data_IF_926626267258
#
_entry.id   IF_926626267258
#
_cell.length_a   1.000
_cell.length_b   1.000
_cell.length_c   1.000
_cell.angle_alpha   90.00
_cell.angle_beta   90.00
_cell.angle_gamma   90.00
#
_symmetry.space_group_name_H-M   'P 1'
#
loop_
_entity.id
_entity.type
_entity.pdbx_description
1 polymer ?
#
# COMPACT_ATOMS: atom_id res chain seq x y z
N UNK A 1 14.71 -22.63 36.89
CA UNK A 1 14.97 -23.39 35.64
C UNK A 1 14.14 -22.84 34.35
N UNK A 2 13.67 -22.30 34.21
CA UNK A 2 12.90 -21.92 33.31
C UNK A 2 13.66 -21.37 32.04
N UNK A 3 12.96 -22.41 31.35
CA UNK A 3 13.53 -22.35 29.50
C UNK A 3 12.98 -21.94 28.98
N UNK A 4 13.72 -21.03 28.66
CA UNK A 4 13.89 -19.61 27.75
C UNK A 4 13.69 -20.12 26.25
N UNK A 5 12.15 -20.18 26.18
CA UNK A 5 12.29 -20.95 24.61
C UNK A 5 12.34 -19.24 23.50
N UNK A 6 13.44 -19.61 23.01
CA UNK A 6 13.99 -18.87 21.54
C UNK A 6 12.66 -18.92 21.08
N UNK A 7 12.03 -18.00 20.43
CA UNK A 7 10.91 -18.02 19.58
C UNK A 7 11.74 -18.17 18.16
N UNK A 8 11.11 -19.57 17.94
CA UNK A 8 11.54 -20.17 16.61
C UNK A 8 11.07 -19.50 15.89
N UNK A 9 11.68 -19.01 14.60
CA UNK A 9 11.53 -18.01 13.52
C UNK A 9 11.18 -18.60 12.47
N UNK A 10 9.91 -18.86 12.37
CA UNK A 10 9.56 -19.86 11.20
C UNK A 10 9.71 -20.08 9.76
N UNK A 11 9.73 -20.75 8.99
CA UNK A 11 10.51 -21.05 7.51
C UNK A 11 10.53 -19.34 6.97
N UNK A 12 11.52 -18.44 6.65
CA UNK A 12 11.02 -16.85 5.60
C UNK A 12 10.65 -17.45 4.46
N UNK A 13 9.96 -17.33 3.91
CA UNK A 13 9.55 -17.74 2.63
C UNK A 13 9.65 -16.15 1.85
N UNK A 14 10.11 -15.85 0.50
CA UNK A 14 9.85 -15.17 -0.42
C UNK A 14 9.21 -15.62 -1.78
N UNK A 15 8.76 -14.78 -2.30
CA UNK A 15 7.74 -14.95 -3.48
C UNK A 15 8.08 -13.85 -4.81
N UNK A 16 8.61 -13.65 -5.40
CA UNK A 16 8.67 -12.75 -6.39
C UNK A 16 7.99 -13.39 -7.54
N UNK A 17 7.05 -11.79 -8.26
CA UNK A 17 5.99 -12.11 -9.22
C UNK A 17 6.73 -11.63 -10.40
N UNK A 18 6.74 -11.95 -11.25
CA UNK A 18 7.13 -10.43 -12.97
C UNK A 18 5.83 -11.06 -13.60
N UNK A 19 5.71 -9.94 -14.73
CA UNK A 19 4.92 -10.45 -15.87
C UNK A 19 4.82 -11.48 -16.53
N UNK A 20 5.80 -12.33 -16.48
CA UNK A 20 6.42 -13.84 -17.28
C UNK A 20 6.69 -15.07 -15.62
N UNK A 21 6.89 -14.44 -14.96
CA UNK A 21 7.06 -15.45 -13.99
C UNK A 21 6.64 -15.42 -12.63
N UNK A 22 6.28 -16.27 -11.69
CA UNK A 22 6.56 -16.26 -10.18
C UNK A 22 6.82 -17.44 -9.43
N UNK A 23 7.85 -16.96 -8.25
CA UNK A 23 8.90 -17.96 -8.23
C UNK A 23 9.08 -17.36 -6.55
N UNK A 24 9.33 -19.01 -6.03
CA UNK A 24 9.49 -18.65 -4.54
C UNK A 24 10.42 -19.71 -4.24
N UNK A 25 11.49 -18.73 -3.27
CA UNK A 25 12.39 -19.50 -2.58
C UNK A 25 12.11 -19.53 -1.06
N UNK A 26 11.95 -20.75 -0.93
CA UNK A 26 11.80 -21.56 0.55
C UNK A 26 13.11 -22.11 0.86
N UNK A 27 13.40 -22.63 2.25
CA UNK A 27 13.98 -23.52 2.59
C UNK A 27 14.86 -24.48 1.65
N UNK A 28 13.85 -25.28 1.21
CA UNK A 28 14.13 -26.71 0.09
C UNK A 28 14.80 -26.13 -1.08
N UNK A 29 14.41 -25.02 -1.87
CA UNK A 29 15.33 -24.60 -2.81
C UNK A 29 14.12 -23.37 -3.49
N UNK A 30 14.39 -22.92 -4.78
CA UNK A 30 13.46 -22.16 -6.04
C UNK A 30 12.78 -22.79 -6.21
N UNK A 31 11.08 -22.87 -6.00
CA UNK A 31 9.97 -23.24 -7.04
C UNK A 31 9.57 -21.99 -8.33
N UNK A 32 9.14 -22.65 -9.12
CA UNK A 32 8.50 -21.47 -10.28
C UNK A 32 7.42 -22.27 -10.42
N UNK A 33 6.33 -21.59 -10.74
CA UNK A 33 5.17 -21.77 -11.01
C UNK A 33 4.83 -22.26 -12.42
N UNK A 34 4.12 -22.76 -13.25
CA UNK A 34 4.21 -23.06 -14.96
C UNK A 34 3.23 -22.11 -15.63
N UNK A 35 4.38 -21.66 -16.44
CA UNK A 35 4.09 -20.57 -17.45
C UNK A 35 2.48 -20.50 -18.24
N UNK A 36 1.81 -21.28 -17.71
CA UNK A 36 0.43 -21.22 -18.49
C UNK A 36 -0.52 -20.49 -17.30
N UNK A 37 -0.32 -20.87 -16.28
CA UNK A 37 -0.76 -20.53 -14.91
C UNK A 37 -0.29 -19.23 -14.40
N UNK A 38 0.81 -19.14 -14.57
CA UNK A 38 1.31 -17.19 -14.50
C UNK A 38 0.78 -16.36 -15.50
N UNK A 39 0.78 -16.48 -17.03
CA UNK A 39 0.18 -15.91 -17.87
C UNK A 39 -1.39 -15.63 -17.84
N UNK A 40 -2.19 -17.08 -17.33
CA UNK A 40 -3.15 -16.34 -16.89
C UNK A 40 -3.46 -15.81 -15.27
N UNK A 41 -3.02 -16.14 -14.46
CA UNK A 41 -3.12 -15.01 -13.66
C UNK A 41 -2.64 -13.75 -13.83
N UNK A 42 -1.37 -13.30 -14.32
CA UNK A 42 -0.72 -11.69 -14.76
C UNK A 42 -2.02 -11.25 -15.61
N UNK A 43 -2.50 -11.79 -16.67
CA UNK A 43 -3.98 -11.64 -17.38
C UNK A 43 -4.99 -10.87 -16.33
N UNK A 44 -5.32 -11.36 -15.36
CA UNK A 44 -6.86 -11.50 -14.53
C UNK A 44 -5.95 -10.28 -13.28
N UNK A 45 -4.70 -10.15 -13.84
CA UNK A 45 -4.21 -8.64 -12.66
C UNK A 45 -5.04 -7.46 -12.01
N UNK A 46 -5.26 -6.85 -13.79
CA UNK A 46 -6.07 -5.58 -13.64
C UNK A 46 -7.62 -6.05 -13.61
N UNK A 47 -8.19 -7.16 -13.41
CA UNK A 47 -9.60 -7.88 -13.51
C UNK A 47 -9.47 -8.35 -11.88
N UNK A 48 -11.23 -7.75 -11.56
CA UNK A 48 -11.59 -8.20 -10.46
C UNK A 48 -11.78 -10.20 -10.21
N UNK A 49 -11.68 -10.28 -11.93
CA UNK A 49 -12.05 -12.00 -11.72
C UNK A 49 -11.82 -12.16 -12.77
N UNK A 50 -10.93 -13.42 -12.87
CA UNK A 50 -9.90 -14.18 -14.12
C UNK A 50 -10.80 -14.90 -14.46
N UNK A 51 -10.75 -15.03 -15.79
CA UNK A 51 -11.70 -15.89 -16.78
C UNK A 51 -10.82 -17.07 -17.15
N UNK A 52 -11.10 -18.31 -16.70
CA UNK A 52 -10.18 -19.43 -16.96
C UNK A 52 -11.12 -20.66 -17.76
N UNK A 53 -10.64 -21.55 -18.49
CA UNK A 53 -11.36 -21.74 -19.41
C UNK A 53 -12.54 -22.78 -19.33
N UNK A 54 -12.78 -23.08 -18.34
CA UNK A 54 -14.07 -23.66 -17.62
C UNK A 54 -14.65 -23.24 -16.16
N UNK A 55 -14.02 -21.93 -15.82
CA UNK A 55 -14.43 -21.64 -14.52
C UNK A 55 -14.25 -20.18 -14.24
N UNK A 56 -15.04 -19.03 -14.26
CA UNK A 56 -14.93 -18.29 -13.23
C UNK A 56 -14.45 -17.86 -12.24
N UNK A 57 -13.23 -16.95 -11.63
CA UNK A 57 -12.74 -17.07 -10.06
C UNK A 57 -12.48 -15.46 -9.74
N UNK A 58 -12.96 -15.08 -8.43
CA UNK A 58 -12.25 -14.04 -7.87
C UNK A 58 -10.47 -14.38 -8.16
N UNK A 59 -9.94 -13.09 -8.78
CA UNK A 59 -8.24 -12.85 -9.27
C UNK A 59 -7.28 -12.99 -7.63
N UNK A 60 -7.95 -12.71 -6.63
CA UNK A 60 -7.46 -12.51 -5.96
C UNK A 60 -7.22 -14.31 -5.12
N UNK A 61 -8.50 -15.14 -5.80
CA UNK A 61 -8.04 -16.41 -5.22
C UNK A 61 -7.60 -17.74 -6.13
N UNK A 62 -7.18 -16.99 -7.13
CA UNK A 62 -6.28 -17.37 -8.62
C UNK A 62 -5.03 -17.38 -7.51
N UNK A 63 -4.90 -15.72 -7.55
CA UNK A 63 -3.32 -15.90 -6.84
C UNK A 63 -3.58 -16.39 -5.44
N UNK A 64 -3.96 -16.09 -5.15
CA UNK A 64 -4.15 -17.77 -3.32
C UNK A 64 -3.23 -18.41 -3.94
N UNK A 65 -4.33 -19.23 -4.76
CA UNK A 65 -3.70 -20.68 -5.33
C UNK A 65 -2.51 -20.48 -5.56
N UNK A 66 -2.13 -19.88 -6.71
CA UNK A 66 -0.72 -20.19 -7.15
C UNK A 66 0.22 -20.19 -5.92
N UNK A 67 0.08 -19.19 -5.29
CA UNK A 67 1.06 -19.18 -4.05
C UNK A 67 0.93 -20.60 -3.20
N UNK A 68 -0.07 -20.73 -3.27
CA UNK A 68 -0.21 -22.25 -2.17
C UNK A 68 0.58 -23.57 -3.12
N UNK A 69 0.05 -23.76 -4.45
CA UNK A 69 0.57 -24.36 -5.15
C UNK A 69 2.61 -24.08 -4.64
N UNK A 70 3.12 -23.38 -4.62
CA UNK A 70 4.66 -22.87 -5.16
C UNK A 70 5.16 -22.91 -3.94
N UNK A 71 4.31 -23.33 -2.50
CA UNK A 71 4.56 -23.56 -1.01
C UNK A 71 4.39 -24.80 -0.59
N UNK A 72 3.55 -25.60 -1.02
CA UNK A 72 2.97 -27.09 -1.21
C UNK A 72 2.87 -27.93 -1.96
N UNK A 73 3.30 -29.16 -1.84
CA UNK A 73 2.77 -29.77 -3.15
C UNK A 73 1.00 -30.63 -2.66
N UNK A 74 1.21 -30.56 -0.90
CA UNK A 74 -0.19 -31.24 -0.15
C UNK A 74 -1.34 -29.86 -0.07
N UNK A 75 -2.93 -29.87 -0.65
CA UNK A 75 -4.04 -29.21 -0.41
C UNK A 75 -4.25 -28.70 1.10
N UNK A 76 -3.05 -29.06 1.64
CA UNK A 76 -3.35 -28.19 2.95
C UNK A 76 -3.03 -26.86 2.93
N UNK A 77 -3.82 -25.89 3.97
CA UNK A 77 -3.83 -24.53 4.35
C UNK A 77 -1.98 -24.43 4.66
N UNK A 78 -1.41 -23.56 3.93
CA UNK A 78 0.14 -22.66 4.33
C UNK A 78 0.01 -21.79 5.48
N UNK A 79 0.39 -21.86 5.94
CA UNK A 79 0.53 -20.86 7.65
C UNK A 79 1.89 -20.82 7.73
N UNK A 80 2.50 -19.70 7.27
CA UNK A 80 3.88 -18.92 7.62
C UNK A 80 4.37 -17.92 8.32
N UNK A 81 5.33 -17.85 9.18
CA UNK A 81 5.54 -17.00 10.22
C UNK A 81 5.69 -15.68 9.59
N UNK A 82 6.65 -15.34 8.13
CA UNK A 82 6.61 -14.66 7.70
C UNK A 82 6.92 -14.79 6.09
N UNK A 83 6.31 -13.67 5.66
CA UNK A 83 6.50 -13.91 3.99
C UNK A 83 6.75 -12.90 3.24
N UNK A 84 8.32 -12.66 2.53
CA UNK A 84 8.33 -11.46 1.48
C UNK A 84 7.96 -11.25 0.08
N UNK A 85 6.59 -10.64 0.18
CA UNK A 85 5.73 -10.42 -1.43
C UNK A 85 6.97 -9.48 -2.16
N UNK A 86 7.75 -9.44 -3.21
CA UNK A 86 8.71 -8.92 -4.38
C UNK A 86 7.54 -8.67 -5.66
N UNK A 87 7.87 -7.82 -5.90
CA UNK A 87 6.91 -7.59 -7.27
C UNK A 87 7.55 -6.46 -8.36
N UNK A 88 7.04 -6.05 -9.21
CA UNK A 88 7.98 -5.05 -10.50
C UNK A 88 7.74 -3.58 -9.75
N UNK A 89 8.70 -2.80 -9.79
CA UNK A 89 8.50 -1.55 -9.31
C UNK A 89 7.23 -0.63 -9.82
N UNK A 90 7.45 -0.86 -11.18
CA UNK A 90 6.17 0.27 -12.11
C UNK A 90 4.86 -0.63 -12.03
N UNK A 91 4.77 -1.40 -11.44
CA UNK A 91 2.90 -2.05 -11.04
C UNK A 91 2.40 -1.41 -10.44
N UNK A 92 0.95 -0.88 -10.64
CA UNK A 92 0.28 -0.19 -10.17
C UNK A 92 -0.39 -0.80 -8.51
N UNK A 93 -0.67 0.28 -7.97
CA UNK A 93 -1.14 -0.32 -6.47
C UNK A 93 -2.37 -1.10 -6.50
N UNK A 94 -3.26 -1.34 -7.53
CA UNK A 94 -4.11 -2.15 -8.02
C UNK A 94 -3.55 -3.45 -7.71
N UNK A 95 -2.68 -3.79 -8.68
CA UNK A 95 -1.88 -4.89 -9.20
C UNK A 95 -1.36 -5.46 -7.49
N UNK A 96 -0.68 -4.60 -7.36
CA UNK A 96 -0.20 -4.85 -5.64
C UNK A 96 -0.84 -5.19 -4.53
N UNK A 97 -2.13 -4.79 -4.52
CA UNK A 97 -2.95 -5.02 -3.74
C UNK A 97 -3.87 -6.03 -4.05
N UNK A 98 -3.88 -6.63 -4.93
CA UNK A 98 -4.76 -8.32 -5.45
C UNK A 98 -3.14 -9.67 -4.94
N UNK A 99 -1.69 -8.87 -5.51
CA UNK A 99 -1.16 -9.73 -4.48
C UNK A 99 -1.06 -9.84 -3.14
N UNK A 100 -1.06 -8.31 -2.49
CA UNK A 100 -0.77 -8.84 -1.11
C UNK A 100 -1.98 -8.94 -0.38
N UNK A 101 -2.77 -9.76 -1.01
CA UNK A 101 -4.39 -9.60 -0.04
C UNK A 101 -4.63 -11.05 -0.49
N UNK A 102 -4.01 -11.80 -2.14
CA UNK A 102 -3.61 -13.32 -1.79
C UNK A 102 -2.99 -13.53 -1.00
N UNK A 103 -1.82 -13.24 -0.65
CA UNK A 103 -0.62 -13.46 0.53
C UNK A 103 -1.14 -13.44 1.86
N UNK A 104 -1.68 -12.22 2.30
CA UNK A 104 -1.96 -11.54 3.97
C UNK A 104 -3.04 -13.24 4.21
N UNK A 105 -2.97 -14.45 3.72
CA UNK A 105 -4.03 -15.13 4.07
C UNK A 105 -3.26 -16.22 4.44
N UNK A 106 -1.90 -16.19 3.93
CA UNK A 106 -0.71 -17.37 4.02
C UNK A 106 0.04 -16.91 5.35
N UNK A 107 0.45 -15.96 5.90
CA UNK A 107 1.78 -15.71 6.68
C UNK A 107 0.89 -14.74 7.25
N UNK A 108 1.34 -14.86 8.80
CA UNK A 108 1.04 -13.96 9.97
C UNK A 108 1.90 -12.42 9.85
N UNK A 109 3.11 -12.76 9.12
CA UNK A 109 3.78 -11.26 8.60
C UNK A 109 4.18 -11.23 7.21
N UNK A 110 3.47 -10.39 6.42
CA UNK A 110 3.71 -9.95 5.04
C UNK A 110 4.14 -8.80 4.85
N UNK A 111 5.75 -8.45 4.11
CA UNK A 111 6.43 -7.87 4.07
C UNK A 111 6.45 -7.46 2.43
N UNK A 112 5.64 -6.72 1.66
CA UNK A 112 5.86 -6.35 0.13
C UNK A 112 6.97 -5.04 -0.14
N UNK A 113 7.69 -5.46 -1.21
CA UNK A 113 8.58 -4.75 -1.29
C UNK A 113 8.76 -4.56 -3.09
N UNK A 114 9.18 -3.61 -3.50
CA UNK A 114 9.48 -3.87 -4.84
C UNK A 114 10.71 -4.18 -4.93
N UNK A 115 10.90 -4.80 -6.56
CA UNK A 115 12.24 -5.24 -7.10
C UNK A 115 13.04 -4.53 -6.94
N UNK A 116 13.54 -3.20 -7.56
CA UNK A 116 14.45 -2.05 -7.74
C UNK A 116 14.70 -2.05 -5.66
N UNK A 117 13.91 -1.66 -4.62
CA UNK A 117 14.11 -1.58 -3.29
C UNK A 117 15.19 -2.80 -3.35
N UNK A 118 14.27 -4.49 -2.92
CA UNK A 118 15.14 -5.92 -2.93
C UNK A 118 16.13 -5.74 -3.46
N UNK A 119 16.85 -5.35 -4.75
CA UNK A 119 18.18 -4.93 -5.30
C UNK A 119 19.16 -3.82 -5.07
N UNK A 120 18.34 -3.25 -4.56
CA UNK A 120 18.94 -1.65 -3.73
C UNK A 120 19.62 -1.98 -2.24
N UNK A 121 19.08 -2.67 -1.65
CA UNK A 121 19.12 -3.18 -0.11
C UNK A 121 20.76 -4.22 -0.61
N UNK A 122 20.87 -4.26 -1.63
CA UNK A 122 22.65 -5.72 -1.72
C UNK A 122 23.49 -4.88 -2.79
N UNK A 123 22.75 -3.80 -3.64
CA UNK A 123 24.07 -3.00 -4.58
C UNK A 123 24.99 -2.36 -3.33
N UNK A 124 24.56 -2.15 -2.34
CA UNK A 124 24.58 -1.15 -0.94
C UNK A 124 25.05 -2.24 0.04
N UNK A 125 26.57 -2.58 0.06
CA UNK A 125 26.78 -2.70 1.49
C UNK A 125 26.88 -1.24 1.90
N UNK A 126 26.26 -1.34 3.44
CA UNK A 126 26.49 -0.11 4.73
C UNK A 126 27.05 0.75 4.20
N UNK A 127 26.34 1.82 3.68
CA UNK A 127 26.90 3.21 2.99
C UNK A 127 26.14 3.22 1.61
N UNK A 128 25.01 3.70 1.57
CA UNK A 128 24.76 4.95 0.37
C UNK A 128 25.53 6.17 1.22
N UNK A 129 26.54 6.72 0.37
CA UNK A 129 27.24 7.48 0.75
C UNK A 129 26.43 8.87 0.80
N UNK A 130 24.96 9.13 0.91
CA UNK A 130 24.04 10.10 0.32
C UNK A 130 23.47 9.44 -0.98
N UNK A 131 24.06 8.59 -2.00
CA UNK A 131 23.88 8.39 -3.63
C UNK A 131 22.92 7.64 -3.79
N UNK A 132 22.10 7.90 -4.95
CA UNK A 132 21.05 7.36 -5.21
C UNK A 132 21.46 5.62 -6.09
N UNK A 133 20.72 4.79 -6.36
CA UNK A 133 21.13 3.47 -7.31
C UNK A 133 20.17 3.86 -8.74
N UNK A 134 20.16 3.46 -9.47
CA UNK A 134 20.11 3.17 -10.75
C UNK A 134 19.63 1.85 -11.03
N UNK A 135 18.18 1.08 -10.93
CA UNK A 135 17.27 0.32 -11.83
C UNK A 135 17.11 0.11 -12.80
N UNK A 136 17.31 -0.57 -13.53
CA UNK A 136 16.41 -0.55 -15.42
C UNK A 136 15.77 -2.33 -14.88
N UNK A 137 14.58 -1.84 -14.92
CA UNK A 137 13.46 -3.11 -15.20
C UNK A 137 12.89 -2.83 -16.57
N UNK A 138 13.07 -4.65 -16.92
CA UNK A 138 13.14 -4.71 -18.37
C UNK A 138 11.54 -6.18 -18.74
N UNK A 139 10.31 -5.85 -18.97
CA UNK A 139 9.76 -6.28 -18.94
C UNK A 139 9.14 -6.17 -20.80
N UNK A 140 8.53 -7.29 -21.01
CA UNK A 140 7.87 -7.25 -22.95
C UNK A 140 7.14 -6.12 -22.51
N UNK A 141 6.18 -5.79 -21.89
CA UNK A 141 5.35 -4.89 -22.28
C UNK A 141 5.48 -3.64 -21.69
N UNK A 142 7.07 -3.18 -20.61
CA UNK A 142 7.13 -2.29 -20.30
C UNK A 142 8.68 -2.24 -19.37
N UNK A 143 9.48 -1.21 -19.65
CA UNK A 143 10.48 -0.74 -19.49
C UNK A 143 10.85 0.44 -18.29
N UNK A 144 11.34 0.53 -17.40
CA UNK A 144 11.17 1.26 -16.47
C UNK A 144 12.88 1.49 -16.05
N UNK A 145 12.94 3.09 -15.45
CA UNK A 145 14.44 3.23 -15.17
C UNK A 145 13.73 3.96 -13.76
N UNK A 146 14.20 3.21 -12.84
CA UNK A 146 14.27 3.35 -11.29
C UNK A 146 15.04 3.85 -10.40
N UNK A 147 14.84 5.08 -9.87
CA UNK A 147 15.94 5.81 -9.02
C UNK A 147 15.51 5.09 -7.77
N UNK A 148 16.51 4.53 -6.99
CA UNK A 148 16.24 4.31 -5.77
C UNK A 148 17.46 5.05 -4.58
N UNK A 149 16.85 5.77 -3.54
CA UNK A 149 17.28 6.92 -2.75
C UNK A 149 17.06 6.53 -1.57
N UNK A 150 17.85 7.04 -0.65
CA UNK A 150 17.17 7.54 0.56
C UNK A 150 16.00 8.26 0.91
N UNK A 151 14.87 7.86 1.38
CA UNK A 151 13.54 8.54 1.66
C UNK A 151 14.09 9.46 2.93
N UNK A 152 13.30 10.53 3.18
CA UNK A 152 12.83 11.51 4.68
C UNK A 152 12.80 10.51 5.81
N UNK A 153 12.06 9.49 5.94
CA UNK A 153 12.16 8.41 6.75
C UNK A 153 13.04 7.86 7.09
N UNK A 154 14.30 7.47 6.79
CA UNK A 154 15.61 7.07 6.61
C UNK A 154 15.17 5.50 5.69
N UNK A 155 13.57 5.34 5.29
CA UNK A 155 13.44 4.44 4.21
C UNK A 155 13.62 4.42 3.04
N UNK A 156 14.56 3.32 2.29
CA UNK A 156 14.53 3.53 0.94
C UNK A 156 13.35 3.91 0.19
N UNK A 157 13.35 4.74 -0.97
CA UNK A 157 12.65 5.29 -1.65
C UNK A 157 12.64 5.38 -3.38
N UNK A 158 11.50 4.19 -3.68
CA UNK A 158 11.74 4.48 -5.68
C UNK A 158 11.28 5.10 -5.90
N UNK A 159 11.95 6.62 -7.23
CA UNK A 159 11.07 7.13 -7.89
C UNK A 159 11.46 6.21 -9.15
N UNK A 160 9.86 6.64 -10.18
CA UNK A 160 9.72 5.40 -11.61
C UNK A 160 9.81 6.85 -12.73
N UNK A 161 10.89 6.26 -13.46
CA UNK A 161 10.98 7.00 -14.81
C UNK A 161 10.61 6.00 -15.73
N UNK A 162 9.21 6.23 -16.21
CA UNK A 162 8.87 5.80 -17.56
C UNK A 162 9.41 6.17 -18.82
N UNK A 163 9.68 5.14 -19.68
CA UNK A 163 10.34 5.74 -21.19
C UNK A 163 8.81 5.83 -21.72
N UNK A 164 8.64 7.45 -22.61
CA UNK A 164 7.62 7.42 -23.23
C UNK A 164 6.74 6.80 -24.44
N UNK A 165 7.39 5.73 -24.69
CA UNK A 165 6.66 4.88 -25.38
C UNK A 165 6.51 3.85 -24.61
N UNK A 166 5.62 3.07 -24.66
CA UNK A 166 4.43 2.43 -23.52
C UNK A 166 4.38 0.93 -24.31
N UNK A 167 5.30 0.42 -25.43
CA UNK A 167 5.23 -0.98 -26.44
C UNK A 167 6.52 -0.80 -26.41
N UNK A 168 7.73 -2.17 -26.06
CA UNK A 168 8.71 -2.86 -26.38
C UNK A 168 8.59 -3.98 -26.99
N UNK A 169 7.43 -4.66 -27.02
CA UNK A 169 7.06 -5.48 -27.39
C UNK A 169 7.69 -5.81 -28.98
N UNK A 170 7.37 -5.32 -29.62
CA UNK A 170 8.09 -5.53 -31.16
C UNK A 170 9.07 -4.23 -31.56
N UNK A 171 10.26 -4.15 -30.79
CA UNK A 171 11.00 -3.35 -31.10
C UNK A 171 12.10 -4.28 -31.18
N UNK A 172 13.41 -4.00 -31.44
CA UNK A 172 14.79 -4.57 -31.21
C UNK A 172 15.13 -4.54 -30.22
N UNK A 173 16.10 -5.30 -29.90
CA UNK A 173 16.80 -4.87 -28.84
C UNK A 173 17.89 -4.53 -28.56
N UNK A 174 18.59 -3.61 -29.86
CA UNK A 174 19.37 -2.48 -30.03
C UNK A 174 18.31 -1.00 -30.06
N UNK A 175 17.17 -1.37 -30.30
CA UNK A 175 16.36 -0.08 -30.09
C UNK A 175 15.90 0.24 -28.92
N UNK A 176 15.77 -0.90 -27.48
CA UNK A 176 15.70 -0.72 -26.49
C UNK A 176 16.71 -0.03 -25.86
N UNK A 177 17.66 -0.75 -26.58
CA UNK A 177 18.79 -0.57 -25.62
C UNK A 177 19.21 0.92 -25.74
N UNK A 178 19.05 1.62 -26.56
CA UNK A 178 19.27 2.71 -27.01
C UNK A 178 18.67 3.98 -26.47
N UNK A 179 17.16 3.63 -26.11
CA UNK A 179 16.29 4.70 -25.78
C UNK A 179 16.91 4.40 -24.14
N UNK A 180 16.73 2.96 -23.18
CA UNK A 180 17.21 2.98 -22.05
C UNK A 180 18.37 3.81 -22.01
N UNK A 181 19.39 3.70 -22.70
CA UNK A 181 20.88 4.61 -22.57
C UNK A 181 20.36 5.48 -22.57
N UNK A 182 19.05 6.30 -23.37
CA UNK A 182 19.62 7.84 -23.08
C UNK A 182 18.59 8.63 -21.67
N UNK A 183 17.59 7.20 -21.63
CA UNK A 183 16.86 7.79 -20.28
C UNK A 183 17.73 7.57 -18.97
N UNK A 184 18.38 6.44 -19.01
CA UNK A 184 19.72 6.27 -17.99
C UNK A 184 20.89 7.74 -17.94
N UNK A 185 20.90 7.91 -18.64
CA UNK A 185 21.70 9.29 -18.94
C UNK A 185 21.44 10.83 -18.75
N UNK A 186 19.68 10.89 -18.96
CA UNK A 186 19.04 11.83 -18.29
C UNK A 186 19.08 11.86 -16.83
N UNK A 187 18.34 11.03 -16.22
CA UNK A 187 18.35 10.42 -15.20
C UNK A 187 19.56 10.62 -14.22
N UNK A 188 20.49 9.72 -15.02
CA UNK A 188 22.08 9.75 -14.04
C UNK A 188 22.79 11.57 -13.99
N UNK A 189 22.08 12.05 -14.70
CA UNK A 189 22.11 13.58 -14.75
C UNK A 189 21.94 14.45 -14.09
N UNK A 190 20.37 14.44 -13.67
CA UNK A 190 19.52 14.93 -12.80
C UNK A 190 19.41 14.84 -11.59
N UNK A 191 20.28 13.46 -11.19
CA UNK A 191 20.67 12.92 -9.60
C UNK A 191 21.62 13.71 -9.41
N UNK A 192 21.01 14.73 -8.31
CA UNK A 192 21.97 15.91 -7.16
C UNK A 192 22.92 14.99 -6.02
N UNK A 193 22.32 13.94 -5.81
CA UNK A 193 23.74 13.18 -4.99
C UNK A 193 24.76 12.10 -5.43
N UNK A 194 24.35 11.73 -6.84
CA UNK A 194 25.47 11.08 -7.67
C UNK A 194 24.45 9.55 -7.44
N UNK A 195 25.02 8.58 -8.58
CA UNK A 195 24.50 7.58 -8.72
C UNK A 195 25.68 6.69 -8.23
N UNK A 196 25.35 5.37 -7.46
CA UNK A 196 26.94 4.57 -6.76
C UNK A 196 26.82 3.69 -7.35
N UNK A 197 25.23 3.14 -8.49
CA UNK A 197 25.55 1.64 -9.46
C UNK A 197 24.35 2.02 -10.36
N UNK A 198 24.51 1.18 -11.24
CA UNK A 198 23.36 1.11 -12.44
C UNK A 198 23.27 -0.50 -12.49
N UNK A 199 22.58 -1.00 -12.24
CA UNK A 199 21.72 -1.93 -12.77
C UNK A 199 20.68 -2.45 -13.42
N UNK A 200 21.16 -2.96 -14.62
CA UNK A 200 19.73 -3.91 -15.43
C UNK A 200 19.49 -5.08 -15.80
N UNK A 201 17.89 -5.32 -15.03
CA UNK A 201 17.53 -5.79 -14.32
C UNK A 201 16.12 -6.63 -16.06
N UNK A 202 16.07 -8.01 -16.30
CA UNK A 202 16.02 -8.16 -17.61
C UNK A 202 15.65 -10.22 -17.22
N UNK A 203 14.58 -10.26 -17.75
CA UNK A 203 14.45 -11.71 -17.86
C UNK A 203 15.34 -12.41 -19.45
N UNK A 204 15.56 -11.54 -20.21
CA UNK A 204 15.94 -11.61 -21.58
C UNK A 204 17.87 -11.22 -21.37
N UNK A 205 18.38 -12.57 -21.54
CA UNK A 205 19.77 -12.19 -21.06
C UNK A 205 20.51 -11.32 -22.14
N UNK A 206 20.02 -11.06 -23.35
CA UNK A 206 20.44 -10.94 -24.65
C UNK A 206 19.90 -9.46 -24.65
N UNK A 207 18.71 -9.24 -24.56
CA UNK A 207 18.10 -7.75 -24.28
C UNK A 207 19.21 -7.16 -23.25
N UNK A 208 19.45 -7.69 -21.84
CA UNK A 208 20.03 -6.84 -20.79
C UNK A 208 21.55 -6.35 -20.95
N UNK A 209 22.01 -7.92 -21.74
CA UNK A 209 23.51 -7.37 -22.21
C UNK A 209 23.49 -6.17 -23.26
N UNK A 210 22.64 -6.14 -24.59
CA UNK A 210 22.21 -4.87 -25.28
C UNK A 210 22.33 -3.20 -24.28
N UNK A 211 21.44 -3.33 -23.29
CA UNK A 211 21.33 -2.87 -22.45
C UNK A 211 22.56 -2.10 -21.70
N UNK A 212 23.07 -3.11 -20.96
CA UNK A 212 24.66 -3.12 -20.49
C UNK A 212 25.57 -2.01 -21.42
N UNK A 213 25.59 -3.08 -22.56
CA UNK A 213 26.78 -2.39 -23.46
C UNK A 213 26.33 -0.89 -23.90
N UNK A 214 25.07 -0.75 -24.39
CA UNK A 214 24.67 0.48 -24.53
C UNK A 214 25.24 1.86 -23.52
N UNK A 215 25.00 1.37 -22.40
CA UNK A 215 24.57 2.30 -20.99
C UNK A 215 26.28 2.26 -20.76
N UNK A 216 27.05 1.57 -20.79
CA UNK A 216 28.89 1.39 -20.79
C UNK A 216 29.27 2.35 -21.51
N UNK A 217 28.56 2.33 -23.07
CA UNK A 217 29.07 3.00 -24.18
C UNK A 217 29.06 4.59 -23.92
N UNK A 218 28.09 5.03 -23.15
CA UNK A 218 28.11 6.59 -22.38
C UNK A 218 29.25 6.86 -21.77
N UNK A 219 29.72 6.34 -20.86
CA UNK A 219 30.56 6.12 -20.10
C UNK A 219 30.74 6.86 -18.77
N UNK A 220 29.18 6.41 -18.38
CA UNK A 220 28.52 7.53 -16.77
C UNK A 220 29.96 5.99 -16.06
N UNK A 221 29.97 7.29 -14.96
CA UNK A 221 30.41 6.61 -13.56
C UNK A 221 29.17 6.82 -12.77
N UNK A 222 28.85 5.62 -11.82
CA UNK A 222 28.92 4.25 -12.09
C UNK A 222 29.16 2.96 -13.02
N UNK A 223 29.79 2.29 -12.93
CA UNK A 223 29.23 0.96 -13.77
C UNK A 223 28.42 0.54 -14.15
N UNK A 224 27.70 0.14 -14.99
CA UNK A 224 26.54 -0.78 -15.41
C UNK A 224 26.80 -2.00 -15.19
N UNK A 225 26.02 -3.08 -14.71
CA UNK A 225 26.16 -4.32 -14.91
C UNK A 225 24.56 -5.02 -14.47
N UNK A 226 24.71 -6.33 -15.34
CA UNK A 226 23.02 -6.71 -15.63
C UNK A 226 23.09 -7.62 -13.73
N UNK A 227 22.30 -7.86 -13.20
CA UNK A 227 21.42 -7.89 -12.26
C UNK A 227 21.01 -9.77 -13.00
N UNK A 228 21.82 -10.49 -11.76
CA UNK A 228 22.05 -12.43 -11.93
C UNK A 228 20.39 -12.57 -11.85
N UNK A 229 19.68 -13.40 -12.40
CA UNK A 229 18.46 -14.25 -11.59
C UNK A 229 17.62 -13.95 -10.43
N UNK A 230 18.74 -14.96 -9.47
CA UNK A 230 18.32 -14.96 -8.26
C UNK A 230 18.65 -14.20 -7.05
N UNK A 231 19.07 -13.16 -7.57
CA UNK A 231 19.68 -11.64 -6.55
C UNK A 231 18.50 -11.48 -5.82
N UNK A 232 17.58 -11.25 -6.09
CA UNK A 232 16.34 -11.04 -5.16
C UNK A 232 15.76 -11.86 -3.87
N UNK A 233 16.14 -13.22 -4.41
CA UNK A 233 15.98 -13.83 -2.94
C UNK A 233 17.12 -14.00 -2.37
N UNK A 234 18.20 -13.17 -2.56
CA UNK A 234 19.53 -13.21 -1.70
C UNK A 234 19.80 -13.47 -0.10
N UNK A 235 18.58 -12.75 0.54
CA UNK A 235 18.35 -12.23 1.54
C UNK A 235 17.52 -13.89 2.41
N UNK A 236 16.95 -14.72 1.79
CA UNK A 236 15.90 -15.80 2.25
C UNK A 236 16.69 -16.58 2.56
N UNK A 237 16.38 -16.82 4.23
CA UNK A 237 17.02 -17.98 4.64
C UNK A 237 18.64 -17.76 5.26
N UNK A 238 18.71 -16.40 5.25
CA UNK A 238 20.15 -15.74 6.60
C UNK A 238 19.37 -15.06 7.71
N UNK A 239 19.70 -16.09 8.63
CA UNK A 239 19.45 -15.47 9.98
C UNK A 239 19.47 -13.88 10.47
N UNK A 240 18.67 -13.02 10.50
CA UNK A 240 18.66 -11.73 11.04
C UNK A 240 20.18 -11.18 12.07
N UNK A 241 21.34 -10.55 11.10
CA UNK A 241 22.64 -10.01 11.95
C UNK A 241 22.08 -9.14 12.74
N UNK A 242 21.80 -8.80 14.13
CA UNK A 242 21.76 -8.26 15.32
C UNK A 242 22.56 -7.01 14.76
N UNK A 243 22.39 -5.93 15.38
CA UNK A 243 23.36 -5.04 15.05
C UNK A 243 24.41 -4.85 15.56
N UNK A 244 25.83 -5.33 14.77
CA UNK A 244 27.09 -5.46 15.36
C UNK A 244 27.68 -4.18 16.01
N UNK A 245 26.91 -3.66 17.03
CA UNK A 245 27.63 -2.56 17.47
C UNK A 245 28.48 -3.42 19.08
N UNK A 246 29.43 -3.82 19.25
CA UNK A 246 30.57 -3.95 20.24
C UNK A 246 30.65 -5.31 20.78
N UNK A 247 31.60 -6.16 19.94
CA UNK A 247 32.98 -6.78 20.55
C UNK A 247 33.53 -6.76 19.69
N UNK A 248 34.55 -5.51 19.94
CA UNK A 248 36.15 -5.92 19.30
C UNK A 248 36.64 -5.49 21.26
N UNK A 249 37.54 -6.44 20.29
CA UNK A 249 38.44 -6.60 21.84
C UNK A 249 39.92 -5.84 22.13
N UNK A 250 39.40 -4.89 22.67
CA UNK A 250 40.42 -4.22 22.71
C UNK A 250 42.64 -4.82 22.98
N UNK A 251 42.59 -4.62 21.79
CA UNK A 251 44.35 -4.46 21.95
C UNK A 251 44.31 -3.20 22.08
N UNK A 252 45.47 -2.75 23.29
CA UNK A 252 45.91 -1.98 23.92
C UNK A 252 46.59 -0.87 22.84
N UNK A 253 46.28 0.51 23.02
CA UNK A 253 47.38 1.43 22.15
C UNK A 253 48.45 1.92 23.44
N UNK A 254 49.92 2.33 23.33
CA UNK A 254 50.33 2.64 24.04
C UNK A 254 50.50 4.18 24.46
N UNK A 255 50.83 4.15 25.28
CA UNK A 255 50.89 5.59 26.17
C UNK A 255 51.98 6.71 25.42
N UNK A 256 51.37 7.99 25.35
CA UNK A 256 52.37 9.11 25.26
C UNK A 256 51.76 10.88 25.44
N UNK A 257 51.38 10.82 26.87
CA UNK A 257 51.49 12.65 27.38
C UNK A 257 50.32 13.38 26.92
N UNK A 258 50.19 13.77 28.07
CA UNK A 258 49.38 15.10 28.46
C UNK A 258 50.08 16.33 29.26
N UNK A 259 49.91 17.52 28.58
CA UNK A 259 50.00 18.33 30.07
C UNK A 259 48.33 19.23 29.86
N UNK A 260 47.60 18.73 30.77
CA UNK A 260 47.35 19.86 32.36
C UNK A 260 46.96 21.25 32.05
N UNK A 261 45.76 22.04 32.21
CA UNK A 261 45.62 22.16 33.53
C UNK A 261 44.21 22.63 33.77
N UNK A 262 43.50 22.14 35.28
CA UNK A 262 42.31 22.99 35.84
C UNK A 262 41.10 22.58 35.19
N UNK A 263 40.37 22.47 36.93
CA UNK A 263 38.95 22.54 36.99
C UNK A 263 38.48 23.62 37.49
N UNK A 264 37.31 23.97 37.91
CA UNK A 264 36.44 24.89 38.52
C UNK A 264 35.14 24.39 38.58
N UNK A 265 33.94 23.95 39.81
CA UNK A 265 32.57 23.09 39.43
C UNK A 265 31.73 24.25 39.75
N UNK A 266 30.30 23.64 39.64
CA UNK A 266 29.80 23.65 40.74
C UNK A 266 28.41 22.69 40.56
N UNK A 267 26.85 22.18 40.89
CA UNK A 267 26.79 22.46 42.34
C UNK A 267 25.62 21.11 42.53
N UNK A 268 25.51 21.05 43.91
CA UNK A 268 24.37 19.58 43.93
C UNK A 268 23.70 20.82 44.69
N UNK A 269 22.27 20.54 44.21
CA UNK A 269 21.10 20.00 44.68
C UNK A 269 19.81 19.43 44.13
N UNK A 270 19.14 19.12 45.58
CA UNK A 270 18.07 17.89 45.58
C UNK A 270 17.43 18.77 45.69
N UNK A 271 15.80 18.19 46.07
CA UNK A 271 15.31 17.23 45.08
C UNK A 271 13.60 18.25 45.60
N UNK A 272 12.36 17.55 44.73
CA UNK A 272 10.88 18.05 44.86
C UNK A 272 10.23 17.01 43.47
N UNK A 273 9.16 16.28 44.37
CA UNK A 273 8.22 16.08 43.86
C UNK A 273 7.17 16.70 44.24
N UNK A 274 5.77 16.87 44.13
CA UNK A 274 5.09 16.29 43.95
C UNK A 274 3.94 16.56 42.72
N UNK A 275 3.15 16.00 41.92
CA UNK A 275 1.76 15.54 41.71
C UNK A 275 0.90 16.53 40.80
N UNK A 276 1.28 16.29 40.19
CA UNK A 276 -0.82 16.78 39.32
C UNK A 276 -0.93 15.30 38.30
N UNK A 277 -1.37 14.26 37.72
CA UNK A 277 -2.00 13.79 36.71
C UNK A 277 -1.42 13.60 35.62
N UNK A 278 -2.38 12.46 34.92
CA UNK A 278 -1.49 11.62 34.36
C UNK A 278 -1.42 11.38 32.56
N UNK A 279 -0.82 10.83 31.65
CA UNK A 279 -0.92 10.40 30.53
C UNK A 279 0.06 8.66 30.08
N UNK A 280 -1.27 8.36 30.30
CA UNK A 280 -1.92 7.10 29.20
C UNK A 280 -1.10 7.42 28.13
N UNK A 281 -0.49 5.43 28.02
CA UNK A 281 0.18 5.02 26.80
C UNK A 281 -1.06 3.51 27.21
N UNK A 282 -2.07 3.49 26.33
CA UNK A 282 -3.08 3.14 26.06
C UNK A 282 -2.13 1.64 24.85
N UNK A 283 -2.00 0.62 25.16
CA UNK A 283 -3.39 -0.16 24.96
C UNK A 283 -3.63 -0.80 23.45
N UNK A 284 -2.51 -1.39 22.57
CA UNK A 284 -2.45 -2.27 22.11
C UNK A 284 -2.71 -3.66 21.79
N UNK A 285 -3.61 -4.70 20.54
CA UNK A 285 -3.76 -5.64 20.33
C UNK A 285 -4.82 -6.13 21.09
N UNK A 286 -6.30 -6.20 21.18
CA UNK A 286 -7.02 -6.52 19.96
C UNK A 286 -6.89 -8.44 19.76
N UNK A 287 -7.78 -8.99 19.97
CA UNK A 287 -8.23 -10.09 19.20
C UNK A 287 -9.62 -10.28 19.61
N UNK A 288 -10.16 -9.86 18.17
CA UNK A 288 -10.49 -10.82 16.78
C UNK A 288 -11.00 -11.91 17.76
N UNK A 289 -12.31 -12.17 18.00
CA UNK A 289 -12.71 -13.87 17.63
C UNK A 289 -13.69 -13.82 15.88
N UNK A 290 -13.28 -13.78 15.20
CA UNK A 290 -14.28 -14.38 13.71
C UNK A 290 -13.25 -15.34 13.17
N UNK A 291 -13.44 -16.59 13.82
CA UNK A 291 -13.72 -17.89 13.17
C UNK A 291 -14.37 -18.30 11.72
N UNK A 292 -13.96 -17.59 10.35
CA UNK A 292 -14.14 -18.42 9.29
C UNK A 292 -14.71 -19.97 9.37
N UNK A 293 -15.90 -20.47 9.13
CA UNK A 293 -15.69 -22.10 8.67
C UNK A 293 -16.70 -21.91 7.43
N UNK A 294 -16.05 -22.39 6.36
CA UNK A 294 -16.72 -23.06 5.08
C UNK A 294 -17.49 -24.16 4.99
N UNK A 295 -18.71 -24.58 4.17
CA UNK A 295 -19.29 -25.26 3.62
C UNK A 295 -20.71 -25.81 4.09
N UNK A 296 -21.80 -25.38 3.37
CA UNK A 296 -23.49 -25.65 3.67
C UNK A 296 -23.45 -27.41 3.48
N UNK A 297 -22.68 -27.95 4.18
CA UNK A 297 -23.69 -29.45 4.60
C UNK A 297 -25.32 -29.45 4.57
N UNK A 298 -26.19 -29.84 4.41
CA UNK A 298 -27.17 -29.78 5.08
C UNK A 298 -27.43 -30.75 6.57
N UNK A 299 -27.07 -29.75 7.64
CA UNK A 299 -27.47 -30.69 9.32
C UNK A 299 -28.95 -30.00 9.17
N UNK A 300 -30.02 -30.40 9.35
CA UNK A 300 -31.17 -29.92 10.50
C UNK A 300 -30.86 -30.46 11.60
N UNK A 301 -31.01 -29.03 12.67
CA UNK A 301 -30.60 -29.09 13.89
C UNK A 301 -31.98 -28.13 13.98
N UNK A 302 -33.08 -27.72 14.48
CA UNK A 302 -33.76 -26.94 14.84
C UNK A 302 -33.27 -26.66 16.03
N UNK A 303 -33.25 -24.98 16.16
CA UNK A 303 -33.24 -24.55 17.40
C UNK A 303 -34.53 -23.04 17.20
N UNK A 304 -34.86 -23.40 18.37
CA UNK A 304 -36.26 -22.21 18.30
C UNK A 304 -35.86 -21.07 18.49
N UNK A 305 -36.71 -20.00 17.93
CA UNK A 305 -36.27 -18.57 18.53
C UNK A 305 -36.46 -17.71 19.62
N UNK A 306 -36.01 -16.48 20.06
CA UNK A 306 -36.60 -16.13 21.07
C UNK A 306 -36.34 -14.86 20.39
N UNK A 307 -37.83 -13.55 20.83
CA UNK A 307 -37.58 -12.56 20.01
C UNK A 307 -36.90 -11.38 20.75
N UNK A 308 -35.98 -10.17 20.35
CA UNK A 308 -35.17 -9.46 20.52
C UNK A 308 -34.94 -8.93 19.19
N UNK A 309 -35.87 -7.65 18.26
CA UNK A 309 -35.03 -7.72 17.51
C UNK A 309 -33.83 -7.34 17.12
N UNK A 310 -33.11 -7.02 16.04
CA UNK A 310 -31.70 -6.96 16.03
C UNK A 310 -31.26 -5.88 15.83
N UNK A 311 -30.15 -5.38 16.77
CA UNK A 311 -29.66 -4.34 16.90
C UNK A 311 -28.80 -4.23 15.58
N UNK A 312 -28.90 -3.44 14.24
CA UNK A 312 -27.74 -3.88 13.57
C UNK A 312 -26.46 -3.16 13.86
N UNK A 313 -25.21 -4.25 13.82
CA UNK A 313 -23.88 -4.15 13.90
C UNK A 313 -23.86 -2.92 13.81
N UNK A 314 -22.48 -2.44 14.04
CA UNK A 314 -21.89 -0.73 13.64
C UNK A 314 -20.49 -1.35 13.20
N UNK A 315 -19.66 -0.08 12.97
CA UNK A 315 -18.25 -0.02 12.92
C UNK A 315 -17.78 1.27 12.67
N UNK A 316 -16.55 1.41 13.28
CA UNK A 316 -15.87 2.58 13.17
C UNK A 316 -14.87 2.44 11.61
N UNK A 317 -15.18 3.11 10.32
CA UNK A 317 -14.20 3.04 9.76
C UNK A 317 -13.44 4.43 9.81
N UNK A 318 -12.21 4.57 9.57
CA UNK A 318 -10.98 5.69 9.68
C UNK A 318 -10.21 5.49 8.34
N UNK A 319 -10.63 6.74 7.25
CA UNK A 319 -10.55 6.56 6.67
C UNK A 319 -9.32 8.44 6.43
N UNK A 320 -7.84 8.44 5.97
CA UNK A 320 -7.09 9.51 6.12
C UNK A 320 -7.33 10.24 7.05
N UNK A 321 -7.43 11.83 7.62
CA UNK A 321 -8.28 12.34 8.32
C UNK A 321 -9.37 12.23 9.25
N UNK A 322 -10.04 11.11 8.17
CA UNK A 322 -11.82 11.38 9.05
C UNK A 322 -11.99 9.93 9.66
N UNK A 323 -12.44 10.05 10.40
CA UNK A 323 -13.52 8.41 11.04
C UNK A 323 -14.92 8.87 11.19
N UNK A 324 -15.45 8.02 11.20
CA UNK A 324 -17.04 7.95 11.03
C UNK A 324 -17.49 6.34 11.28
N UNK A 325 -18.58 6.70 11.66
CA UNK A 325 -20.00 4.89 11.96
C UNK A 325 -20.24 4.56 10.75
N UNK A 326 -20.84 3.42 10.34
CA UNK A 326 -21.46 2.65 9.43
C UNK A 326 -21.69 1.25 9.52
N UNK A 327 -22.85 0.81 9.06
CA UNK A 327 -23.07 -0.40 9.82
C UNK A 327 -21.64 -1.51 9.33
N UNK A 328 -22.37 -2.47 10.00
CA UNK A 328 -20.84 -3.40 9.65
C UNK A 328 -20.92 -4.68 8.81
N UNK A 329 -21.81 -4.73 8.28
CA UNK A 329 -22.09 -5.57 7.17
C UNK A 329 -22.00 -4.79 5.85
N UNK A 330 -21.66 -3.51 5.97
CA UNK A 330 -21.54 -2.84 4.72
C UNK A 330 -20.17 -2.67 3.83
N UNK A 331 -19.67 -3.18 2.62
CA UNK A 331 -18.07 -2.97 2.04
C UNK A 331 -18.01 -2.02 1.67
N UNK A 332 -16.80 -1.94 2.51
CA UNK A 332 -15.77 -0.28 1.92
C UNK A 332 -15.50 -1.03 0.92
N UNK A 333 -14.98 0.57 -0.23
CA UNK A 333 -14.51 0.35 -1.54
C UNK A 333 -13.46 1.72 -1.33
N UNK A 334 -12.05 1.75 -1.91
CA UNK A 334 -11.53 2.93 -1.70
C UNK A 334 -10.92 3.80 -3.15
N UNK A 335 -11.33 4.58 -3.29
CA UNK A 335 -11.36 5.11 -4.94
C UNK A 335 -10.36 6.69 -4.77
N UNK A 336 -8.91 5.78 -5.20
CA UNK A 336 -7.82 6.72 -4.96
C UNK A 336 -8.34 7.63 -6.31
N UNK A 337 -7.55 9.02 -5.58
CA UNK A 337 -7.53 10.24 -7.23
C UNK A 337 -6.46 9.77 -8.15
N UNK A 338 -7.07 9.96 -9.10
CA UNK A 338 -6.71 9.13 -10.89
C UNK A 338 -7.50 8.80 -11.91
N UNK A 339 -8.98 9.24 -11.53
CA UNK A 339 -9.96 9.33 -12.34
C UNK A 339 -10.71 10.39 -12.23
N UNK A 340 -12.07 10.47 -13.40
CA UNK A 340 -13.21 11.31 -13.21
C UNK A 340 -13.59 12.14 -11.84
N UNK A 341 -12.74 11.94 -10.72
CA UNK A 341 -13.52 12.44 -9.34
C UNK A 341 -12.45 12.30 -8.12
N UNK A 342 -12.95 13.47 -7.10
CA UNK A 342 -12.44 13.29 -5.80
C UNK A 342 -11.77 11.63 -5.12
N UNK A 343 -10.67 11.52 -4.61
CA UNK A 343 -10.58 10.29 -3.84
C UNK A 343 -11.76 10.47 -2.94
N UNK A 344 -11.83 9.05 -2.39
CA UNK A 344 -13.32 8.65 -1.79
C UNK A 344 -13.69 7.38 -1.32
N UNK A 345 -14.64 7.22 -0.36
CA UNK A 345 -14.31 5.94 0.50
C UNK A 345 -15.71 6.04 -0.10
N UNK A 346 -16.27 4.65 -0.59
CA UNK A 346 -17.47 4.35 -0.57
C UNK A 346 -17.72 3.09 0.04
N UNK A 347 -18.92 2.97 0.65
CA UNK A 347 -19.50 2.19 1.99
C UNK A 347 -20.45 1.57 1.12
N UNK A 348 -20.86 0.53 0.94
CA UNK A 348 -22.05 -0.07 -0.25
C UNK A 348 -22.46 -1.04 0.73
N UNK A 349 -23.87 -1.07 0.42
CA UNK A 349 -25.02 -2.17 1.01
C UNK A 349 -24.77 -3.40 0.36
N UNK A 350 -24.60 -4.38 1.12
CA UNK A 350 -24.80 -6.30 0.63
C UNK A 350 -26.01 -6.60 0.31
N UNK A 351 -27.08 -5.82 0.14
CA UNK A 351 -28.49 -5.87 -0.02
C UNK A 351 -29.15 -4.82 -1.32
N UNK A 352 -27.96 -3.49 -1.49
CA UNK A 352 -28.37 -2.93 -2.94
C UNK A 352 -27.45 -2.24 -3.18
N UNK A 353 -26.89 -2.96 -4.21
CA UNK A 353 -24.97 -2.41 -4.55
C UNK A 353 -25.65 -0.78 -4.91
N UNK A 354 -26.61 -0.27 -5.60
CA UNK A 354 -26.63 1.35 -5.66
C UNK A 354 -27.36 2.34 -4.12
N UNK A 355 -27.12 1.77 -3.39
CA UNK A 355 -27.54 2.12 -1.84
C UNK A 355 -26.09 2.51 -1.63
N UNK A 356 -25.53 3.26 -1.77
CA UNK A 356 -24.16 3.85 -1.12
C UNK A 356 -23.60 5.24 -0.58
N UNK A 357 -22.80 5.28 1.12
CA UNK A 357 -22.64 6.50 1.30
C UNK A 357 -20.75 6.57 0.54
N UNK A 358 -20.46 7.43 0.05
CA UNK A 358 -19.44 8.26 -0.35
C UNK A 358 -19.02 9.43 0.76
N UNK A 359 -17.51 9.22 0.61
CA UNK A 359 -16.89 9.68 1.94
C UNK A 359 -15.68 10.75 1.23
N UNK A 360 -15.53 11.78 1.09
CA UNK A 360 -14.50 12.93 0.39
C UNK A 360 -14.07 13.36 1.76
N UNK A 361 -12.39 13.85 1.38
CA UNK A 361 -11.89 14.58 2.45
C UNK A 361 -10.75 16.02 1.61
N UNK A 362 -10.85 16.93 1.69
CA UNK A 362 -9.88 17.91 1.67
C UNK A 362 -9.44 19.05 2.30
N UNK A 363 -8.25 19.47 2.54
CA UNK A 363 -7.70 20.06 3.67
C UNK A 363 -8.34 21.73 3.04
N UNK A 364 -8.96 22.50 3.87
CA UNK A 364 -8.96 23.75 3.83
C UNK A 364 -8.24 24.98 4.56
N UNK A 365 -8.41 26.09 4.83
CA UNK A 365 -7.76 26.86 5.89
C UNK A 365 -8.51 26.74 6.96
N UNK A 366 -8.06 26.47 8.04
CA UNK A 366 -8.67 26.68 9.64
C UNK A 366 -9.73 28.01 10.05
N UNK A 367 -9.53 28.91 9.50
CA UNK A 367 -10.47 29.79 9.33
C UNK A 367 -12.02 29.91 8.25
N UNK A 368 -12.06 28.81 7.64
CA UNK A 368 -12.28 28.66 6.29
C UNK A 368 -14.12 28.48 7.14
N UNK A 369 -15.22 28.56 6.35
CA UNK A 369 -16.66 28.73 6.92
C UNK A 369 -17.16 28.21 5.62
N UNK A 370 -18.73 27.61 6.23
CA UNK A 370 -19.65 27.34 5.76
C UNK A 370 -20.05 27.87 4.30
N UNK A 371 -19.80 29.34 4.91
CA UNK A 371 -20.67 30.19 3.38
C UNK A 371 -19.36 30.35 2.51
N UNK A 372 -17.91 30.39 2.91
CA UNK A 372 -17.08 30.44 1.64
C UNK A 372 -16.90 29.40 1.18
N UNK A 373 -17.38 27.77 2.02
CA UNK A 373 -17.30 26.70 1.29
C UNK A 373 -18.86 26.50 0.33
N UNK A 374 -19.88 26.85 0.56
CA UNK A 374 -20.98 27.07 -0.16
C UNK A 374 -20.45 27.89 -1.64
N UNK A 375 -20.21 29.18 -1.32
CA UNK A 375 -19.52 29.91 -2.40
C UNK A 375 -18.69 29.36 -3.65
N UNK A 376 -17.89 28.34 -3.14
CA UNK A 376 -16.62 27.56 -3.76
C UNK A 376 -17.66 26.81 -4.67
N UNK A 377 -18.36 26.02 -3.81
CA UNK A 377 -19.40 24.83 -4.41
C UNK A 377 -19.78 25.50 -5.97
N UNK A 378 -20.69 26.73 -5.00
CA UNK A 378 -21.92 26.94 -6.54
C UNK A 378 -20.97 27.51 -7.57
N UNK A 379 -19.77 28.14 -7.40
CA UNK A 379 -18.78 28.80 -8.75
C UNK A 379 -18.53 27.28 -9.22
N UNK A 380 -17.85 26.54 -8.65
CA UNK A 380 -17.75 25.21 -9.15
C UNK A 380 -18.90 23.81 -10.06
N UNK A 381 -20.23 24.34 -9.14
CA UNK A 381 -21.54 23.66 -9.80
C UNK A 381 -21.94 24.54 -11.26
N UNK A 382 -21.82 26.12 -11.64
CA UNK A 382 -22.09 26.91 -12.23
C UNK A 382 -20.72 26.44 -13.63
N UNK A 383 -20.29 25.63 -13.46
CA UNK A 383 -19.07 25.16 -15.04
C UNK A 383 -19.79 23.76 -15.74
N UNK A 384 -21.23 23.45 -14.84
CA UNK A 384 -21.08 22.47 -15.07
C UNK A 384 -22.10 22.31 -15.72
N UNK A 385 -23.33 21.18 -16.76
CA UNK A 385 -24.22 21.07 -17.66
C UNK A 385 -25.84 21.67 -16.31
N UNK A 386 -26.34 22.44 -16.53
CA UNK A 386 -27.67 22.45 -16.57
C UNK A 386 -28.43 21.13 -15.71
N UNK A 387 -28.47 20.72 -14.44
CA UNK A 387 -29.41 19.69 -14.25
C UNK A 387 -28.14 18.18 -13.53
N UNK A 388 -27.02 18.55 -13.49
CA UNK A 388 -26.25 18.03 -13.20
C UNK A 388 -26.22 18.18 -11.86
N UNK A 389 -26.39 19.58 -11.57
CA UNK A 389 -26.47 19.28 -9.40
C UNK A 389 -28.14 20.43 -9.30
N UNK A 390 -28.57 19.94 -8.03
CA UNK A 390 -29.78 20.63 -8.22
C UNK A 390 -29.79 20.83 -6.66
N UNK A 391 -31.00 21.43 -6.15
CA UNK A 391 -31.42 21.47 -4.72
C UNK A 391 -30.38 21.67 -4.09
N UNK A 392 -29.75 22.76 -4.22
CA UNK A 392 -28.44 23.32 -3.58
C UNK A 392 -28.98 24.21 -2.05
N UNK A 393 -28.06 24.02 -1.26
CA UNK A 393 -28.57 24.62 -0.02
C UNK A 393 -27.36 25.19 0.91
N UNK A 394 -27.45 26.85 0.96
CA UNK A 394 -25.83 26.83 1.95
C UNK A 394 -25.75 27.16 3.17
N UNK A 395 -26.85 27.06 3.20
CA UNK A 395 -27.27 26.95 4.97
C UNK A 395 -28.08 25.94 5.78
N UNK A 396 -28.11 24.50 5.45
CA UNK A 396 -28.80 23.55 5.76
C UNK A 396 -28.44 22.75 7.30
N UNK A 397 -29.67 22.31 7.46
CA UNK A 397 -28.92 20.83 8.20
C UNK A 397 -29.33 19.80 8.42
N UNK A 398 -28.29 19.15 8.38
CA UNK A 398 -28.55 17.24 8.27
C UNK A 398 -27.29 16.57 9.53
N UNK A 399 -29.06 15.72 10.35
CA UNK A 399 -28.71 14.93 11.63
C UNK A 399 -27.80 15.98 12.46
N UNK A 400 -28.46 17.22 12.76
CA UNK A 400 -28.58 18.20 13.82
C UNK A 400 -26.70 19.09 13.18
N UNK A 401 -26.27 18.90 12.29
CA UNK A 401 -25.18 19.98 11.83
C UNK A 401 -25.30 20.49 10.88
N UNK A 402 -24.81 21.72 10.88
CA UNK A 402 -24.41 22.74 9.88
C UNK A 402 -23.92 22.34 8.86
N UNK A 403 -24.94 22.18 7.63
CA UNK A 403 -24.11 21.99 6.51
C UNK A 403 -24.19 22.85 4.94
N UNK A 404 -23.45 22.33 3.96
CA UNK A 404 -24.43 22.82 2.64
C UNK A 404 -24.53 21.21 1.95
N UNK A 405 -25.64 21.47 1.61
CA UNK A 405 -26.41 20.08 0.63
C UNK A 405 -26.94 20.54 -0.27
N UNK A 406 -26.50 19.69 -1.73
CA UNK A 406 -27.22 19.84 -2.85
C UNK A 406 -27.66 18.16 -3.37
N UNK A 407 -27.93 18.37 -4.54
CA UNK A 407 -28.04 16.38 -5.06
C UNK A 407 -27.20 16.93 -6.63
N UNK A 408 -26.73 15.69 -6.67
CA UNK A 408 -25.57 15.87 -7.92
C UNK A 408 -26.76 14.59 -8.36
N UNK A 409 -27.18 14.73 -10.00
CA UNK A 409 -27.91 13.61 -10.82
C UNK A 409 -26.77 12.95 -11.99
N UNK A 410 -26.96 11.54 -11.30
CA UNK A 410 -26.04 10.89 -12.32
C UNK A 410 -27.15 10.01 -13.31
N UNK A 411 -26.74 9.86 -14.59
CA UNK A 411 -27.41 8.04 -15.30
C UNK A 411 -27.72 7.17 -14.38
N UNK A 412 -28.84 6.56 -13.84
CA UNK A 412 -29.28 5.58 -13.30
C UNK A 412 -29.50 5.77 -11.66
N UNK A 413 -28.70 6.82 -10.97
CA UNK A 413 -28.77 6.95 -9.43
C UNK A 413 -28.74 8.54 -9.53
N UNK A 414 -29.14 9.15 -7.95
CA UNK A 414 -29.00 10.05 -7.60
C UNK A 414 -28.05 10.29 -6.12
N UNK A 415 -27.31 11.52 -6.04
CA UNK A 415 -26.32 11.55 -4.93
C UNK A 415 -26.81 12.92 -4.16
N UNK A 416 -26.92 12.68 -3.05
CA UNK A 416 -27.38 13.54 -1.55
C UNK A 416 -26.06 13.93 -1.17
N UNK A 417 -25.25 15.03 -1.41
CA UNK A 417 -24.39 15.71 -0.69
C UNK A 417 -25.16 16.03 0.49
N UNK A 418 -23.83 16.00 1.24
CA UNK A 418 -23.70 16.75 2.88
C UNK A 418 -22.11 17.35 3.31
N UNK A 419 -22.35 18.25 2.73
CA UNK A 419 -20.41 18.86 2.95
C UNK A 419 -20.61 19.33 4.70
N UNK A 420 -19.65 19.15 5.49
CA UNK A 420 -19.41 19.56 6.59
C UNK A 420 -18.23 20.06 6.59
N UNK A 421 -18.06 20.79 7.77
CA UNK A 421 -16.44 21.71 8.19
C UNK A 421 -16.01 20.84 9.35
N UNK A 422 -14.94 20.58 9.87
CA UNK A 422 -14.62 19.69 10.75
C UNK A 422 -12.73 20.40 10.64
N UNK A 423 -12.41 21.23 12.08
CA UNK A 423 -11.15 22.26 11.92
C UNK A 423 -10.85 22.71 10.31
N UNK A 424 -9.28 22.19 10.01
CA UNK A 424 -8.99 22.14 8.79
C UNK A 424 -9.36 21.33 7.47
N UNK A 425 -10.63 20.71 7.98
CA UNK A 425 -10.89 19.58 7.19
C UNK A 425 -12.52 19.76 6.70
N UNK A 426 -12.50 20.22 4.95
CA UNK A 426 -13.98 20.07 4.45
C UNK A 426 -14.20 18.55 3.80
N UNK A 427 -15.28 17.73 4.78
CA UNK A 427 -15.91 16.48 4.39
C UNK A 427 -16.87 16.58 3.71
N UNK A 428 -17.13 15.79 2.45
CA UNK A 428 -18.55 15.66 1.74
C UNK A 428 -18.88 14.32 1.93
N UNK A 429 -20.14 14.07 2.66
CA UNK A 429 -20.54 12.92 2.66
C UNK A 429 -21.90 12.79 1.45
N UNK A 430 -21.45 11.64 0.38
CA UNK A 430 -22.84 11.60 -0.64
C UNK A 430 -23.57 10.19 -0.43
N UNK A 431 -24.90 10.20 -0.22
CA UNK A 431 -25.83 9.39 -0.52
C UNK A 431 -26.71 8.94 -1.63
N UNK A 432 -25.68 7.80 -2.02
CA UNK A 432 -26.18 7.67 -3.61
C UNK A 432 -27.49 6.22 -3.06
N UNK A 433 -28.54 6.42 -4.19
CA UNK A 433 -29.42 5.79 -4.27
C UNK A 433 -29.76 5.87 -5.82
N UNK A 434 -30.82 4.35 -6.16
CA UNK A 434 -31.40 4.45 -7.26
C UNK A 434 -32.92 5.82 -7.08
N UNK A 435 -33.46 6.07 -7.99
CA UNK A 435 -34.65 7.06 -7.83
C UNK A 435 -35.75 6.46 -6.94
N UNK A 436 -36.30 7.36 -6.01
CA UNK A 436 -37.40 6.62 -5.36
C UNK A 436 -37.07 5.50 -4.30
N UNK A 437 -35.63 5.41 -4.46
CA UNK A 437 -35.17 4.18 -3.21
C UNK A 437 -34.12 4.90 -1.83
N UNK A 438 -34.28 6.16 -1.78
CA UNK A 438 -33.49 6.88 -0.63
C UNK A 438 -33.59 6.15 1.05
N UNK A 439 -34.58 5.73 1.17
CA UNK A 439 -34.83 4.62 2.25
C UNK A 439 -34.13 3.83 2.09
N UNK A 440 -33.52 3.32 1.07
CA UNK A 440 -32.29 2.26 1.49
C UNK A 440 -31.02 2.31 2.35
N UNK A 441 -30.74 3.74 1.65
CA UNK A 441 -29.49 4.14 2.35
C UNK A 441 -29.20 5.22 3.56
N UNK A 442 -30.43 5.68 3.64
CA UNK A 442 -30.91 6.78 4.55
C UNK A 442 -30.36 6.26 5.80
N UNK A 443 -30.31 5.02 7.00
CA UNK A 443 -29.72 4.87 7.61
C UNK A 443 -28.36 5.24 7.31
N UNK A 444 -27.73 4.62 6.76
CA UNK A 444 -26.16 4.11 6.82
C UNK A 444 -25.68 5.86 6.25
N UNK A 445 -26.55 6.72 5.91
CA UNK A 445 -26.20 7.86 5.50
C UNK A 445 -26.04 8.95 6.81
N UNK A 446 -27.33 8.37 7.62
CA UNK A 446 -27.53 9.67 8.59
C UNK A 446 -26.86 9.30 9.70
N UNK A 447 -25.85 8.08 9.94
CA UNK A 447 -25.02 7.44 11.23
C UNK A 447 -23.69 8.24 10.61
N UNK A 448 -23.36 8.27 9.31
CA UNK A 448 -22.30 8.70 8.60
C UNK A 448 -21.89 10.38 9.00
N UNK A 449 -23.16 10.95 8.60
CA UNK A 449 -23.25 12.77 9.08
C UNK A 449 -22.88 13.17 10.36
N UNK A 450 -23.98 11.82 11.57
CA UNK A 450 -23.59 12.30 12.82
C UNK A 450 -22.30 11.91 13.64
N UNK A 451 -21.55 11.04 12.90
CA UNK A 451 -20.31 10.61 13.22
C UNK A 451 -19.11 11.40 12.95
N UNK A 452 -18.99 11.30 11.79
CA UNK A 452 -17.78 11.69 11.18
C UNK A 452 -17.08 13.22 11.47
N UNK A 453 -16.11 13.04 11.91
CA UNK A 453 -15.21 13.97 12.47
C UNK A 453 -13.62 13.67 12.03
N UNK A 454 -12.88 14.75 12.10
CA UNK A 454 -11.27 14.78 12.12
C UNK A 454 -10.90 13.75 13.17
N UNK A 455 -10.02 12.86 12.65
CA UNK A 455 -9.24 11.93 13.85
C UNK A 455 -8.05 12.48 14.51
N UNK A 456 -8.55 12.83 16.03
CA UNK A 456 -7.51 13.47 17.00
C UNK A 456 -6.35 12.46 17.19
N UNK A 457 -5.24 12.62 16.37
CA UNK A 457 -4.11 12.11 16.76
C UNK A 457 -3.78 12.51 18.63
N UNK A 458 -4.27 11.44 19.27
CA UNK A 458 -3.89 11.72 20.65
C UNK A 458 -1.78 12.19 20.99
N UNK A 459 -1.56 13.50 21.66
CA UNK A 459 -0.56 13.77 21.94
C UNK A 459 0.01 13.18 22.98
#
# INVERSE_FOLDING_TARGET
MTLDRDPQIGPRVAIEVTETAVRARTEVGIREAGHSDVRSAVAALDDEIALLPDRVVPSRALWAALFESLLTDQNAPVRLDSMQLIHPTAWSPGRRTVLSNAARMMAATLTVRSRAIALAQRGVRTDLSGRSLVVVEVSPGEVAVIVVAHGSAGEPEATVHHLEERSWETKSAADVARAVARAVEEVVRSESTGVAAILVDSADSEMGEAIVGAVDRIGLTPGVSQVAEDSVFRDVGQAPRGPAFVDEQAEEPVVARRPEWTTAPPARSTPRRPAWWPLAAIGLAAAVVVTGVVLTVASTRERRPSPTAPVAATSLLVEGHVQFMVPADWAVRRIPAGGAGSARVEVISPVDPEAVVHVTQVRVNPTETLAATAETLRAAMAKESPGVFTDFKADDRKADRPAVTYTEVRPGHDIVWTVLLDDDLRIGIGCQFMRDSYVDVQKACDMAIRTVRKVISGN
#
